data_IF_820581846328
#
_entry.id   IF_820581846328
#
_cell.length_a   1.000
_cell.length_b   1.000
_cell.length_c   1.000
_cell.angle_alpha   90.00
_cell.angle_beta   90.00
_cell.angle_gamma   90.00
#
_symmetry.space_group_name_H-M   'P 1'
#
loop_
_entity.id
_entity.type
_entity.pdbx_description
1 polymer ?
#
# COMPACT_ATOMS: atom_id res chain seq x y z
N UNK A 1 -38.29 -61.21 -24.96
CA UNK A 1 -38.24 -61.39 -23.82
C UNK A 1 -36.99 -60.80 -23.18
N UNK A 2 -36.91 -59.44 -22.43
CA UNK A 2 -35.74 -58.62 -22.17
C UNK A 2 -35.72 -59.19 -20.76
N UNK A 3 -34.58 -60.49 -20.03
CA UNK A 3 -34.62 -60.76 -19.03
C UNK A 3 -32.90 -59.62 -18.52
N UNK A 4 -33.72 -59.16 -17.26
CA UNK A 4 -32.74 -58.78 -16.43
C UNK A 4 -32.98 -57.27 -16.44
N UNK A 5 -33.86 -56.71 -15.50
CA UNK A 5 -33.71 -55.18 -15.09
C UNK A 5 -33.36 -55.18 -13.63
N UNK A 6 -32.09 -54.26 -13.31
CA UNK A 6 -31.77 -53.85 -12.27
C UNK A 6 -32.11 -52.90 -11.70
N UNK A 7 -32.83 -52.50 -10.94
CA UNK A 7 -33.28 -51.40 -9.72
C UNK A 7 -32.70 -50.67 -9.11
N UNK A 8 -31.89 -49.63 -9.49
CA UNK A 8 -30.65 -49.04 -8.64
C UNK A 8 -31.43 -47.96 -7.90
N UNK A 9 -31.45 -47.93 -6.32
CA UNK A 9 -31.76 -47.14 -5.28
C UNK A 9 -30.58 -46.00 -5.36
N UNK A 10 -30.79 -44.48 -5.51
CA UNK A 10 -30.28 -43.45 -4.72
C UNK A 10 -31.21 -42.84 -3.60
N UNK A 11 -30.30 -42.15 -2.82
CA UNK A 11 -30.82 -41.53 -2.06
C UNK A 11 -30.40 -40.16 -2.64
N UNK A 12 -31.08 -39.19 -2.20
CA UNK A 12 -30.94 -37.89 -2.65
C UNK A 12 -30.74 -36.91 -1.49
N UNK A 13 -29.33 -36.28 -1.57
CA UNK A 13 -28.92 -35.73 -0.69
C UNK A 13 -28.26 -34.32 -0.70
N UNK A 14 -28.63 -32.80 -0.64
CA UNK A 14 -27.93 -31.70 -1.19
C UNK A 14 -27.56 -31.30 -2.58
N UNK A 15 -28.77 -31.74 -3.01
CA UNK A 15 -29.03 -31.77 -5.08
C UNK A 15 -28.14 -32.63 -5.67
N UNK A 16 -27.49 -33.71 -4.85
CA UNK A 16 -26.73 -35.12 -5.50
C UNK A 16 -27.29 -36.23 -4.70
N UNK A 17 -27.33 -37.34 -5.70
CA UNK A 17 -28.00 -38.66 -5.87
C UNK A 17 -26.48 -39.66 -5.36
N UNK A 18 -26.83 -40.26 -3.97
CA UNK A 18 -25.51 -41.02 -4.06
C UNK A 18 -25.91 -42.55 -3.93
N UNK A 19 -24.80 -43.39 -4.57
CA UNK A 19 -24.80 -44.78 -4.37
C UNK A 19 -23.81 -45.17 -3.61
N UNK A 20 -24.49 -45.81 -2.80
CA UNK A 20 -23.57 -47.04 -1.67
C UNK A 20 -23.82 -47.88 -2.30
N UNK A 21 -22.92 -48.80 -2.40
CA UNK A 21 -22.68 -50.14 -2.86
C UNK A 21 -23.00 -50.95 -1.96
N UNK A 22 -23.95 -51.98 -1.67
CA UNK A 22 -23.95 -53.44 -0.81
C UNK A 22 -23.50 -54.28 -1.00
N UNK A 23 -22.36 -55.07 -1.01
CA UNK A 23 -21.45 -55.71 -1.42
C UNK A 23 -21.22 -56.53 -2.88
N UNK A 24 -20.55 -56.75 -4.22
CA UNK A 24 -19.04 -57.53 -4.37
C UNK A 24 -18.88 -57.01 -5.78
N UNK A 25 -17.61 -57.51 -5.84
CA UNK A 25 -16.47 -56.76 -7.13
C UNK A 25 -17.25 -56.31 -8.46
N UNK A 26 -17.73 -54.91 -8.29
CA UNK A 26 -18.05 -54.22 -9.58
C UNK A 26 -16.82 -53.27 -9.36
N UNK A 27 -15.71 -53.56 -10.22
CA UNK A 27 -14.21 -52.76 -10.59
C UNK A 27 -14.81 -51.47 -11.40
N UNK A 28 -15.59 -51.46 -12.19
CA UNK A 28 -16.08 -49.92 -12.95
C UNK A 28 -17.29 -50.45 -13.38
N UNK A 29 -18.33 -49.08 -13.59
CA UNK A 29 -19.48 -49.18 -13.96
C UNK A 29 -19.25 -48.14 -15.00
N UNK A 30 -19.89 -48.18 -16.63
CA UNK A 30 -19.07 -47.21 -17.34
C UNK A 30 -21.00 -47.21 -18.21
N UNK A 31 -21.11 -45.37 -17.65
CA UNK A 31 -22.13 -44.82 -18.14
C UNK A 31 -21.73 -44.30 -19.54
N UNK A 32 -22.13 -44.92 -20.79
CA UNK A 32 -22.56 -43.99 -21.70
C UNK A 32 -23.34 -42.64 -21.81
N UNK A 33 -22.88 -41.51 -20.95
CA UNK A 33 -23.42 -40.16 -21.02
C UNK A 33 -22.97 -40.03 -22.70
N UNK A 34 -23.78 -39.19 -23.50
CA UNK A 34 -22.83 -38.55 -24.89
C UNK A 34 -22.36 -37.54 -24.12
N UNK A 35 -21.12 -37.27 -24.15
CA UNK A 35 -20.17 -36.23 -24.33
C UNK A 35 -20.31 -35.35 -25.12
N UNK A 36 -20.99 -34.30 -24.76
CA UNK A 36 -21.40 -32.86 -25.85
C UNK A 36 -20.12 -32.90 -27.01
N UNK A 37 -20.62 -32.22 -28.17
CA UNK A 37 -19.28 -32.22 -29.10
C UNK A 37 -18.25 -31.16 -28.52
N UNK A 38 -18.82 -30.15 -27.75
CA UNK A 38 -17.66 -29.28 -27.53
C UNK A 38 -16.77 -29.74 -26.51
N UNK A 39 -17.27 -30.20 -25.32
CA UNK A 39 -16.75 -31.33 -24.48
C UNK A 39 -15.56 -31.83 -25.36
N UNK A 40 -16.08 -32.95 -25.86
CA UNK A 40 -15.28 -33.70 -26.76
C UNK A 40 -13.74 -32.85 -27.73
N UNK A 41 -14.21 -31.66 -28.05
CA UNK A 41 -13.24 -31.16 -28.96
C UNK A 41 -11.82 -30.73 -27.58
N UNK A 42 -12.71 -30.24 -26.53
CA UNK A 42 -11.83 -29.93 -25.15
C UNK A 42 -11.02 -30.70 -24.97
N UNK A 43 -11.32 -32.07 -24.33
CA UNK A 43 -10.81 -33.34 -24.78
C UNK A 43 -9.52 -33.38 -25.36
N UNK A 44 -9.89 -33.68 -26.82
CA UNK A 44 -8.95 -33.36 -27.82
C UNK A 44 -7.81 -33.02 -28.53
N UNK A 45 -7.95 -31.97 -27.29
CA UNK A 45 -7.57 -30.60 -27.92
C UNK A 45 -6.49 -30.18 -27.00
N UNK A 46 -6.14 -31.31 -25.61
CA UNK A 46 -5.29 -31.16 -24.68
C UNK A 46 -5.64 -30.28 -23.48
N UNK A 47 -7.23 -30.25 -23.26
CA UNK A 47 -7.96 -29.39 -22.69
C UNK A 47 -7.65 -28.10 -22.89
N UNK A 48 -7.27 -27.35 -24.29
CA UNK A 48 -8.18 -25.99 -24.54
C UNK A 48 -9.02 -25.59 -24.07
N UNK A 49 -8.30 -24.31 -23.53
CA UNK A 49 -10.08 -23.35 -22.85
C UNK A 49 -11.34 -23.17 -23.91
N UNK A 50 -11.98 -23.14 -23.35
CA UNK A 50 -13.34 -23.60 -24.50
C UNK A 50 -13.53 -22.33 -24.95
N UNK A 51 -13.60 -21.11 -24.48
CA UNK A 51 -13.63 -19.82 -25.34
C UNK A 51 -12.53 -19.81 -26.78
N UNK A 52 -12.12 -20.54 -26.53
CA UNK A 52 -10.63 -20.72 -27.52
C UNK A 52 -10.85 -21.69 -28.58
N UNK A 53 -11.73 -22.44 -28.34
CA UNK A 53 -12.19 -23.49 -29.64
C UNK A 53 -13.53 -22.83 -30.06
N UNK A 54 -14.51 -22.34 -29.10
CA UNK A 54 -15.64 -21.63 -29.57
C UNK A 54 -15.18 -20.71 -30.62
N UNK A 55 -14.25 -19.91 -30.17
CA UNK A 55 -13.74 -18.79 -31.26
C UNK A 55 -12.88 -19.42 -32.23
N UNK A 56 -11.88 -20.64 -32.23
CA UNK A 56 -11.38 -21.08 -33.76
C UNK A 56 -12.74 -21.67 -34.65
N UNK A 57 -13.93 -21.74 -33.86
CA UNK A 57 -14.92 -22.45 -34.78
C UNK A 57 -15.60 -21.34 -35.13
N UNK A 58 -15.53 -20.34 -34.86
CA UNK A 58 -16.03 -19.15 -35.59
C UNK A 58 -15.63 -18.65 -36.67
N UNK A 59 -13.94 -18.44 -36.25
CA UNK A 59 -13.41 -18.02 -37.47
C UNK A 59 -13.08 -18.91 -38.13
N UNK A 60 -13.08 -20.36 -38.35
CA UNK A 60 -12.94 -21.04 -39.26
C UNK A 60 -11.57 -21.45 -39.28
N UNK A 61 -10.74 -21.59 -38.90
CA UNK A 61 -9.13 -21.66 -38.75
C UNK A 61 -9.07 -23.03 -38.42
N UNK A 62 -10.06 -24.22 -38.10
CA UNK A 62 -9.66 -25.18 -37.88
C UNK A 62 -10.66 -26.40 -38.75
N UNK A 63 -10.06 -27.02 -39.72
CA UNK A 63 -10.78 -28.36 -40.61
C UNK A 63 -11.04 -29.28 -39.94
N UNK A 64 -12.53 -29.49 -39.63
CA UNK A 64 -13.05 -30.98 -39.67
C UNK A 64 -13.79 -30.59 -38.24
N UNK A 65 -13.65 -29.54 -37.79
CA UNK A 65 -14.47 -28.72 -36.52
C UNK A 65 -16.14 -28.39 -36.50
N UNK A 66 -16.93 -29.81 -36.57
CA UNK A 66 -18.66 -29.41 -37.02
C UNK A 66 -18.85 -29.30 -35.66
N UNK A 67 -18.90 -27.91 -35.06
CA UNK A 67 -19.95 -27.19 -33.93
C UNK A 67 -21.22 -26.90 -34.73
N UNK A 68 -22.52 -26.78 -34.11
CA UNK A 68 -23.60 -26.19 -34.12
C UNK A 68 -23.55 -24.83 -33.27
N UNK A 69 -24.44 -23.74 -34.20
CA UNK A 69 -24.94 -22.70 -33.00
C UNK A 69 -24.93 -23.18 -31.72
N UNK A 70 -26.11 -24.44 -31.73
CA UNK A 70 -26.25 -24.68 -30.15
C UNK A 70 -25.11 -25.33 -29.48
N UNK A 71 -24.03 -26.29 -29.70
CA UNK A 71 -22.65 -26.39 -29.48
C UNK A 71 -22.06 -25.29 -28.81
N UNK A 72 -22.07 -24.30 -29.52
CA UNK A 72 -21.39 -22.69 -28.90
C UNK A 72 -22.16 -21.95 -28.19
N UNK A 73 -23.53 -21.87 -27.97
CA UNK A 73 -24.42 -21.06 -27.12
C UNK A 73 -24.36 -21.94 -25.89
N UNK A 74 -23.82 -23.38 -25.16
CA UNK A 74 -23.41 -23.65 -24.34
C UNK A 74 -22.65 -23.77 -23.46
N UNK A 75 -22.49 -23.24 -21.61
CA UNK A 75 -20.62 -23.48 -21.58
C UNK A 75 -21.20 -24.55 -20.59
N UNK A 76 -19.62 -24.53 -20.34
CA UNK A 76 -19.26 -26.08 -19.58
C UNK A 76 -17.42 -25.95 -18.77
N UNK A 77 -17.44 -26.74 -17.42
CA UNK A 77 -16.70 -26.69 -16.94
C UNK A 77 -15.71 -28.16 -17.09
N UNK A 78 -14.42 -27.68 -16.71
CA UNK A 78 -13.64 -29.18 -16.73
C UNK A 78 -13.39 -28.90 -15.09
N UNK A 79 -13.85 -30.22 -14.65
CA UNK A 79 -13.17 -30.28 -13.21
C UNK A 79 -11.78 -29.89 -13.37
N UNK A 80 -10.70 -31.57 -13.61
CA UNK A 80 -9.73 -31.33 -13.61
C UNK A 80 -8.91 -29.92 -14.40
N UNK A 81 -9.83 -29.29 -15.47
CA UNK A 81 -8.77 -27.98 -15.82
C UNK A 81 -8.91 -26.99 -14.54
N UNK A 82 -10.09 -26.84 -13.77
CA UNK A 82 -10.48 -25.87 -12.34
C UNK A 82 -9.48 -26.55 -11.33
N UNK A 83 -8.96 -27.47 -11.08
CA UNK A 83 -7.97 -27.80 -10.31
C UNK A 83 -6.47 -27.24 -11.23
N UNK A 84 -6.29 -28.07 -12.12
CA UNK A 84 -4.79 -27.83 -12.45
C UNK A 84 -4.62 -26.80 -13.21
N UNK A 85 -5.98 -25.79 -13.64
CA UNK A 85 -5.20 -24.51 -14.10
C UNK A 85 -5.97 -23.29 -13.25
N UNK A 86 -6.23 -23.89 -12.35
CA UNK A 86 -7.22 -22.68 -11.27
C UNK A 86 -5.77 -21.76 -11.40
N UNK A 87 -6.05 -20.47 -11.42
CA UNK A 87 -5.52 -19.47 -11.32
C UNK A 87 -5.59 -18.45 -10.25
N UNK A 88 -4.94 -17.84 -9.21
CA UNK A 88 -5.50 -16.90 -8.04
C UNK A 88 -6.57 -15.99 -8.70
N UNK A 89 -7.59 -15.77 -8.06
CA UNK A 89 -8.09 -14.33 -8.74
C UNK A 89 -7.23 -13.09 -8.89
N UNK A 90 -7.25 -12.78 -10.37
CA UNK A 90 -6.68 -11.47 -10.30
C UNK A 90 -7.37 -10.52 -9.43
N UNK A 91 -6.85 -9.85 -8.25
CA UNK A 91 -7.42 -8.67 -7.95
C UNK A 91 -7.71 -7.39 -8.43
N UNK A 92 -7.46 -7.44 -9.91
CA UNK A 92 -7.88 -6.52 -10.88
C UNK A 92 -9.28 -6.30 -11.06
N UNK A 93 -10.16 -7.34 -10.57
CA UNK A 93 -11.49 -7.41 -10.10
C UNK A 93 -12.41 -6.89 -9.24
N UNK A 94 -11.55 -6.56 -8.45
CA UNK A 94 -12.08 -5.84 -7.04
C UNK A 94 -11.74 -4.60 -7.44
N UNK A 95 -12.73 -3.67 -7.32
CA UNK A 95 -12.89 -2.08 -7.04
C UNK A 95 -12.89 -2.45 -5.50
N UNK A 96 -12.03 -2.42 -5.12
CA UNK A 96 -11.76 -1.85 -3.57
C UNK A 96 -12.82 -0.84 -3.20
N UNK A 97 -13.60 -0.83 -2.37
CA UNK A 97 -13.84 0.28 -1.70
C UNK A 97 -13.36 1.23 -0.92
N UNK A 98 -12.42 2.17 -1.81
CA UNK A 98 -11.69 3.42 -1.23
C UNK A 98 -12.21 4.28 -0.61
N UNK A 99 -12.39 4.84 0.84
CA UNK A 99 -12.75 5.76 1.26
C UNK A 99 -12.04 6.97 1.12
N UNK A 100 -12.74 7.92 0.59
CA UNK A 100 -12.97 9.59 0.12
C UNK A 100 -12.60 10.19 1.97
N UNK A 101 -13.14 9.91 2.74
CA UNK A 101 -13.42 10.93 3.94
C UNK A 101 -11.73 10.72 4.86
N UNK A 102 -11.59 11.59 5.45
CA UNK A 102 -9.67 11.66 5.98
C UNK A 102 -10.31 11.15 7.02
N UNK A 103 -9.61 10.08 7.58
CA UNK A 103 -9.34 10.06 9.11
C UNK A 103 -10.05 8.90 8.77
N UNK A 104 -11.18 7.98 8.43
CA UNK A 104 -11.94 6.65 7.82
C UNK A 104 -10.76 5.44 8.23
N UNK A 105 -9.77 5.71 7.25
CA UNK A 105 -8.98 4.91 7.56
C UNK A 105 -7.40 5.18 7.16
N UNK A 106 -6.83 4.65 7.85
CA UNK A 106 -4.83 5.12 7.96
C UNK A 106 -4.55 3.89 8.10
N UNK A 107 -3.03 3.75 7.08
CA UNK A 107 -2.41 2.78 6.54
C UNK A 107 -1.31 3.20 7.63
N UNK A 108 -0.60 2.07 8.01
CA UNK A 108 0.47 2.40 8.67
C UNK A 108 1.89 1.19 8.50
N UNK A 109 3.30 1.92 8.37
CA UNK A 109 3.58 0.63 7.71
C UNK A 109 4.67 1.56 8.71
N UNK A 110 6.24 0.58 8.71
CA UNK A 110 7.57 1.04 9.26
C UNK A 110 8.82 0.78 8.64
N UNK A 111 9.66 1.83 8.50
CA UNK A 111 10.79 1.54 7.60
C UNK A 111 11.91 1.25 8.76
N UNK A 112 12.89 1.11 8.14
CA UNK A 112 14.17 0.10 9.04
C UNK A 112 14.46 -0.97 9.31
N UNK A 113 15.54 -1.28 10.27
CA UNK A 113 16.59 -0.11 10.63
C UNK A 113 17.24 0.81 9.28
N UNK A 114 17.67 1.51 9.64
CA UNK A 114 18.00 2.22 8.35
C UNK A 114 19.69 2.75 9.32
N UNK A 115 20.88 2.17 8.87
CA UNK A 115 22.31 2.74 8.92
C UNK A 115 22.81 3.63 7.85
N UNK A 116 23.48 4.48 8.34
CA UNK A 116 24.00 4.53 10.20
C UNK A 116 22.82 5.59 10.45
N UNK A 117 22.40 5.37 11.76
CA UNK A 117 21.69 6.20 12.89
C UNK A 117 21.41 7.85 12.34
N UNK A 118 20.68 8.73 12.27
CA UNK A 118 20.65 10.20 12.33
C UNK A 118 21.48 10.96 13.28
N UNK A 119 21.89 11.93 13.23
CA UNK A 119 22.85 12.81 14.67
C UNK A 119 21.50 12.60 15.77
N UNK A 120 20.67 12.31 15.60
CA UNK A 120 19.28 12.45 17.07
C UNK A 120 19.43 10.85 17.03
N UNK A 121 20.14 9.93 16.76
CA UNK A 121 20.10 8.46 16.83
C UNK A 121 18.70 7.92 16.76
N UNK A 122 17.85 8.13 15.79
CA UNK A 122 17.05 7.62 14.98
C UNK A 122 17.17 6.08 14.37
N UNK A 123 16.52 5.23 14.16
CA UNK A 123 17.16 4.28 13.12
C UNK A 123 15.92 3.76 12.63
N UNK A 124 14.92 3.84 12.76
CA UNK A 124 13.53 3.80 12.32
C UNK A 124 12.86 4.92 11.85
N UNK A 125 11.60 4.52 11.01
CA UNK A 125 10.57 5.49 10.66
C UNK A 125 9.05 4.81 10.80
N UNK A 126 8.08 5.52 11.14
CA UNK A 126 6.79 5.10 10.59
C UNK A 126 5.88 6.25 10.03
N UNK A 127 5.51 5.52 8.77
CA UNK A 127 4.74 6.21 7.85
C UNK A 127 3.18 6.11 8.09
N UNK A 128 2.73 7.06 8.60
CA UNK A 128 0.85 7.06 8.74
C UNK A 128 0.70 7.32 7.28
N UNK A 129 -1.20 6.47 6.33
CA UNK A 129 -1.19 7.52 5.28
C UNK A 129 -2.79 7.46 5.08
N UNK A 130 -2.98 8.10 4.94
CA UNK A 130 -4.87 8.25 5.50
C UNK A 130 -4.67 8.17 4.23
N UNK A 131 -6.42 7.32 3.65
CA UNK A 131 -6.89 5.97 2.74
C UNK A 131 -7.61 7.09 1.80
N UNK A 132 -8.40 8.02 2.40
CA UNK A 132 -8.70 9.15 1.99
C UNK A 132 -8.16 10.36 1.14
N UNK A 133 -7.56 11.23 1.56
CA UNK A 133 -6.91 11.96 1.40
C UNK A 133 -5.33 12.16 1.13
N UNK A 134 -4.87 10.75 1.34
CA UNK A 134 -3.35 10.74 0.73
C UNK A 134 -1.85 11.23 1.83
N UNK A 135 -2.36 12.52 2.45
CA UNK A 135 -2.00 12.66 3.39
C UNK A 135 -1.03 11.70 4.36
N UNK A 136 0.23 11.54 4.36
CA UNK A 136 1.18 11.36 5.25
C UNK A 136 1.68 11.99 6.21
N UNK A 137 1.78 11.07 7.83
CA UNK A 137 2.49 11.68 9.02
C UNK A 137 3.97 10.79 8.58
N UNK A 138 4.99 11.49 8.99
CA UNK A 138 6.04 11.13 9.24
C UNK A 138 6.75 10.69 10.69
N UNK A 139 6.87 9.68 11.61
CA UNK A 139 7.64 9.97 12.47
C UNK A 139 8.55 8.92 12.88
N UNK A 140 9.69 9.93 13.46
CA UNK A 140 11.75 9.16 13.27
C UNK A 140 11.48 8.34 14.93
N UNK A 141 11.80 7.30 14.93
CA UNK A 141 12.19 6.38 15.93
C UNK A 141 13.64 5.90 15.99
N UNK A 142 14.16 5.82 17.61
CA UNK A 142 14.91 5.25 18.40
C UNK A 142 15.10 3.69 17.76
N UNK A 143 13.55 3.00 18.49
CA UNK A 143 13.23 1.77 18.34
C UNK A 143 11.53 1.39 18.53
N UNK A 144 11.46 0.55 17.86
CA UNK A 144 10.41 -0.19 17.13
C UNK A 144 9.59 0.08 18.95
N UNK A 145 9.81 0.24 19.72
CA UNK A 145 8.75 -0.09 21.05
C UNK A 145 8.06 1.28 21.33
N UNK A 146 8.53 2.73 20.43
CA UNK A 146 7.80 3.76 20.47
C UNK A 146 6.50 3.76 19.71
N UNK A 147 6.09 3.37 18.87
CA UNK A 147 5.26 2.37 18.05
C UNK A 147 3.80 3.00 19.04
N UNK A 148 3.24 2.20 20.17
CA UNK A 148 2.06 2.68 20.89
C UNK A 148 1.84 3.75 21.26
N UNK A 149 3.15 4.55 21.60
CA UNK A 149 3.02 5.84 22.21
C UNK A 149 3.07 7.11 21.00
N UNK A 150 3.56 6.62 20.42
CA UNK A 150 3.30 7.75 18.77
C UNK A 150 1.97 7.65 18.06
N UNK A 151 1.36 6.62 18.21
CA UNK A 151 -0.07 6.27 17.68
C UNK A 151 -1.19 7.18 18.99
N UNK A 152 -0.80 6.71 19.78
CA UNK A 152 -1.82 7.16 21.48
C UNK A 152 -1.59 8.66 20.77
N UNK A 153 -0.59 9.17 20.52
CA UNK A 153 -0.38 10.71 20.51
C UNK A 153 -0.98 11.32 19.24
N UNK A 154 -0.76 10.51 18.45
CA UNK A 154 -1.14 11.13 16.96
C UNK A 154 -2.90 11.08 17.13
N UNK A 155 -3.11 9.62 17.44
CA UNK A 155 -4.78 9.81 17.39
C UNK A 155 -5.39 10.95 18.28
N UNK A 156 -4.88 11.32 19.27
CA UNK A 156 -5.43 12.88 19.75
C UNK A 156 -5.50 14.01 18.96
N UNK A 157 -4.10 13.89 18.86
CA UNK A 157 -3.54 15.10 17.83
C UNK A 157 -4.48 15.43 16.70
N UNK A 158 -4.34 14.38 15.88
CA UNK A 158 -5.11 14.34 14.31
C UNK A 158 -6.89 14.88 14.12
N UNK A 159 -7.51 14.06 15.46
CA UNK A 159 -8.66 14.60 15.81
C UNK A 159 -8.96 16.12 16.13
N UNK A 160 -8.22 16.55 16.95
CA UNK A 160 -7.82 17.72 17.85
C UNK A 160 -7.58 18.73 16.27
N UNK A 161 -7.18 18.45 15.51
CA UNK A 161 -6.79 19.12 14.39
C UNK A 161 -7.73 19.40 12.96
N UNK A 162 -8.50 18.23 13.11
CA UNK A 162 -8.97 18.20 11.57
C UNK A 162 -10.46 17.77 11.28
N UNK A 163 -10.84 17.91 13.22
CA UNK A 163 -12.29 17.61 13.15
C UNK A 163 -13.06 16.26 12.52
N UNK A 164 -11.60 15.01 12.13
CA UNK A 164 -12.28 13.80 11.76
C UNK A 164 -12.01 12.77 12.34
N UNK A 165 -12.69 11.86 12.36
CA UNK A 165 -12.40 10.75 13.51
C UNK A 165 -11.54 9.72 12.85
N UNK A 166 -10.49 9.22 13.80
CA UNK A 166 -9.81 7.87 13.44
C UNK A 166 -10.50 6.73 13.45
N UNK A 167 -11.15 6.44 12.56
CA UNK A 167 -12.27 5.16 12.69
C UNK A 167 -11.09 3.76 12.65
N UNK A 168 -10.30 3.53 11.55
CA UNK A 168 -9.79 2.27 11.49
C UNK A 168 -8.47 2.41 11.09
N UNK A 169 -7.64 1.56 11.44
CA UNK A 169 -6.55 1.28 11.53
C UNK A 169 -5.83 0.21 10.70
N UNK A 170 -5.35 0.36 9.58
CA UNK A 170 -4.63 -0.78 9.02
C UNK A 170 -2.82 -1.09 9.19
N UNK A 171 -2.50 -1.88 9.77
CA UNK A 171 -1.09 -2.03 9.65
C UNK A 171 -0.91 -3.64 9.10
N UNK A 172 0.87 -4.21 9.08
CA UNK A 172 1.11 -5.49 8.80
C UNK A 172 0.78 -6.46 10.32
N UNK A 173 0.79 -7.46 10.10
CA UNK A 173 1.36 -8.55 11.09
C UNK A 173 2.34 -8.23 12.25
N UNK A 174 2.85 -7.24 11.99
CA UNK A 174 4.10 -7.31 12.61
C UNK A 174 3.91 -6.97 14.57
N UNK A 175 4.74 -7.54 15.36
CA UNK A 175 4.77 -8.26 16.50
C UNK A 175 3.81 -6.81 17.57
N UNK A 176 4.75 -5.70 17.08
CA UNK A 176 4.03 -4.08 18.10
C UNK A 176 2.78 -3.99 17.34
N UNK A 177 2.49 -4.12 16.69
CA UNK A 177 0.91 -3.63 16.31
C UNK A 177 -0.39 -5.07 16.36
N UNK A 178 0.23 -6.35 17.26
CA UNK A 178 -0.45 -7.18 17.69
C UNK A 178 -0.37 -7.11 19.16
N UNK A 179 0.19 -6.08 20.13
CA UNK A 179 0.31 -5.99 21.50
C UNK A 179 -0.95 -6.10 21.50
N UNK A 180 -1.30 -6.86 23.42
CA UNK A 180 -2.13 -6.50 23.84
C UNK A 180 -2.68 -5.19 24.43
N UNK A 181 -1.79 -4.37 24.85
CA UNK A 181 -1.89 -2.92 25.06
C UNK A 181 -2.12 -1.91 23.67
N UNK A 182 -2.06 -2.51 22.50
CA UNK A 182 -2.94 -1.98 21.54
C UNK A 182 -3.78 -2.24 21.05
N UNK A 183 -4.22 -3.42 21.37
CA UNK A 183 -5.60 -4.54 20.78
C UNK A 183 -6.70 -3.20 21.78
N UNK A 184 -5.94 -3.15 23.68
CA UNK A 184 -6.41 -2.73 24.56
C UNK A 184 -6.91 -1.34 24.77
N UNK A 185 -6.06 -0.10 23.79
CA UNK A 185 -6.37 1.10 23.57
C UNK A 185 -7.08 1.31 22.26
N UNK A 186 -6.82 0.66 21.42
CA UNK A 186 -7.96 0.66 20.00
C UNK A 186 -9.59 0.37 20.53
N UNK A 187 -9.73 -0.78 21.12
CA UNK A 187 -11.07 -1.38 21.39
C UNK A 187 -11.50 -0.18 22.52
N UNK A 188 -10.83 0.00 23.47
CA UNK A 188 -11.68 1.04 24.39
C UNK A 188 -11.86 2.26 23.99
N UNK A 189 -11.48 2.99 22.29
CA UNK A 189 -11.92 3.52 22.00
C UNK A 189 -13.11 4.04 20.99
N UNK A 190 -12.61 2.78 20.49
CA UNK A 190 -13.48 1.90 18.98
C UNK A 190 -12.77 2.30 17.89
N UNK A 191 -11.93 2.46 17.79
CA UNK A 191 -11.04 2.00 17.05
C UNK A 191 -10.71 0.79 16.33
N UNK A 192 -11.14 0.42 15.03
CA UNK A 192 -11.09 -0.91 14.60
C UNK A 192 -9.65 -1.14 13.73
N UNK A 193 -9.12 -2.21 14.22
CA UNK A 193 -7.76 -2.22 13.57
C UNK A 193 -8.48 -3.46 12.62
N UNK A 194 -7.35 -3.21 11.31
CA UNK A 194 -7.59 -4.00 10.15
C UNK A 194 -5.85 -4.72 10.07
N UNK A 195 -5.89 -6.29 9.81
CA UNK A 195 -4.30 -6.29 9.33
C UNK A 195 -4.49 -7.15 8.10
N UNK A 196 -3.06 -6.85 6.95
CA UNK A 196 -2.87 -7.40 6.25
C UNK A 196 -3.35 -9.07 6.04
N UNK A 197 -3.87 -9.59 4.96
CA UNK A 197 -3.98 -11.06 5.18
C UNK A 197 -2.15 -11.57 4.63
N UNK A 198 -2.09 -12.55 5.32
CA UNK A 198 -0.29 -13.39 5.37
C UNK A 198 -0.65 -13.33 3.91
N UNK A 199 0.19 -13.36 2.66
CA UNK A 199 1.04 -13.33 1.06
C UNK A 199 -0.25 -12.67 0.34
N UNK A 200 -1.23 -11.45 0.75
CA UNK A 200 -1.61 -10.62 0.44
C UNK A 200 -1.19 -9.20 0.90
N UNK A 201 0.54 -8.94 -0.12
CA UNK A 201 0.20 -7.53 0.22
C UNK A 201 -0.16 -6.62 -0.81
N UNK A 202 -0.44 -7.01 -1.59
CA UNK A 202 -1.34 -5.65 -2.34
C UNK A 202 -2.42 -4.83 -1.04
N UNK A 203 -2.82 -5.55 0.08
CA UNK A 203 -3.38 -5.01 0.81
C UNK A 203 -3.09 -3.40 1.61
N UNK A 204 -1.61 -3.37 2.08
CA UNK A 204 -1.44 -2.23 2.60
C UNK A 204 -0.56 -1.70 1.22
N UNK A 205 -0.63 -1.83 -0.12
CA UNK A 205 0.07 -1.19 -1.41
C UNK A 205 0.28 0.40 -1.21
N UNK A 206 -0.79 0.88 -0.13
CA UNK A 206 -1.01 2.49 -0.52
C UNK A 206 0.22 3.17 0.18
N UNK A 207 0.59 2.53 1.85
CA UNK A 207 1.65 3.00 2.50
C UNK A 207 3.13 2.16 2.20
N UNK A 208 3.02 1.14 1.34
CA UNK A 208 3.99 0.24 1.06
C UNK A 208 4.77 0.92 -0.50
N UNK A 209 3.83 1.37 -0.99
CA UNK A 209 4.43 2.37 -2.07
C UNK A 209 4.58 3.77 -1.93
N UNK A 210 3.76 4.29 -1.14
CA UNK A 210 4.04 5.42 -0.25
C UNK A 210 5.57 5.17 -0.12
N UNK A 211 5.83 4.42 1.15
CA UNK A 211 7.27 4.47 1.61
C UNK A 211 8.32 3.74 0.52
N UNK A 212 8.16 3.18 -0.32
CA UNK A 212 9.02 3.17 -1.50
C UNK A 212 9.34 4.42 -2.09
N UNK A 213 8.32 4.80 -2.56
CA UNK A 213 8.48 5.78 -3.18
C UNK A 213 9.31 7.29 -2.30
N UNK A 214 8.94 7.57 -0.91
CA UNK A 214 9.37 8.47 -0.68
C UNK A 214 11.31 8.39 0.00
N UNK A 215 11.42 6.81 -0.43
CA UNK A 215 12.94 6.39 0.14
C UNK A 215 13.65 6.39 -1.09
N UNK A 216 12.73 6.19 -2.64
CA UNK A 216 13.81 6.29 -3.30
C UNK A 216 13.88 8.01 -3.87
N UNK A 217 13.37 8.67 -3.11
CA UNK A 217 13.16 10.08 -3.24
C UNK A 217 14.21 10.92 -2.29
N UNK A 218 14.40 10.15 -0.89
CA UNK A 218 15.83 10.17 0.11
C UNK A 218 16.87 10.51 -0.50
N UNK A 219 17.18 8.91 -1.07
CA UNK A 219 18.43 8.30 -1.66
C UNK A 219 19.03 9.47 -3.17
N UNK A 220 18.18 9.71 -4.09
CA UNK A 220 17.84 10.56 -4.60
C UNK A 220 18.49 11.76 -4.20
N UNK A 221 17.73 12.69 -3.83
CA UNK A 221 18.23 13.61 -2.67
C UNK A 221 19.91 13.96 -1.83
N UNK A 222 19.64 13.12 -1.35
CA UNK A 222 21.40 13.23 -0.44
C UNK A 222 22.66 12.75 -1.45
N UNK A 223 22.18 12.37 -2.51
CA UNK A 223 23.59 12.02 -3.65
C UNK A 223 23.33 12.85 -4.57
N UNK A 224 22.41 13.60 -4.97
CA UNK A 224 22.04 14.80 -5.87
C UNK A 224 22.65 16.01 -5.10
N UNK A 225 23.10 15.95 -3.35
CA UNK A 225 23.22 17.08 -2.72
C UNK A 225 24.64 16.97 -1.96
N UNK A 226 25.46 15.91 -2.43
CA UNK A 226 25.89 14.96 -1.51
C UNK A 226 26.73 15.09 0.26
N UNK A 227 25.20 14.80 0.59
CA UNK A 227 25.14 14.55 2.07
C UNK A 227 25.12 13.20 2.79
N UNK A 228 25.57 13.45 3.54
CA UNK A 228 26.14 12.25 4.57
C UNK A 228 24.91 11.62 4.90
N UNK A 229 24.58 10.32 3.98
CA UNK A 229 23.46 9.16 4.69
C UNK A 229 22.87 9.17 6.38
N UNK A 230 24.01 10.18 7.42
CA UNK A 230 23.22 10.32 8.48
C UNK A 230 21.92 11.74 8.85
N UNK A 231 22.00 12.22 7.59
CA UNK A 231 20.70 13.53 7.16
C UNK A 231 19.31 12.32 6.72
N UNK A 232 19.37 11.12 6.18
CA UNK A 232 18.13 10.48 6.39
C UNK A 232 17.16 11.23 6.64
N UNK A 233 16.71 11.29 8.14
CA UNK A 233 15.83 11.58 9.09
C UNK A 233 15.46 13.10 8.32
N UNK A 234 15.78 14.54 8.26
CA UNK A 234 16.22 15.40 7.79
C UNK A 234 15.12 14.85 6.18
N UNK A 235 16.05 14.36 5.42
CA UNK A 235 15.72 14.18 3.87
C UNK A 235 14.58 13.46 4.03
N UNK A 236 13.98 12.64 5.29
CA UNK A 236 12.63 11.80 4.73
C UNK A 236 11.48 13.20 5.11
N UNK A 237 11.49 13.83 6.37
CA UNK A 237 10.57 14.76 6.96
C UNK A 237 10.23 16.11 5.42
N UNK A 238 11.72 16.23 5.03
CA UNK A 238 11.39 17.01 4.04
C UNK A 238 10.67 16.41 2.46
N UNK A 239 10.79 15.39 2.29
CA UNK A 239 10.39 14.57 0.95
C UNK A 239 8.97 14.85 1.64
N UNK A 240 8.61 14.38 2.46
CA UNK A 240 6.57 14.05 3.02
C UNK A 240 6.37 15.89 3.42
N UNK A 241 7.02 15.98 3.71
CA UNK A 241 6.69 17.48 3.87
C UNK A 241 6.32 18.10 2.19
N UNK A 242 7.11 18.07 1.22
CA UNK A 242 6.72 18.30 0.03
C UNK A 242 5.75 16.99 -0.80
N UNK A 243 5.94 16.16 -0.74
CA UNK A 243 5.31 15.14 -1.17
C UNK A 243 3.42 15.43 -0.62
N UNK A 244 3.60 15.74 0.34
CA UNK A 244 1.83 16.44 0.79
C UNK A 244 1.31 17.38 -0.01
N UNK A 245 2.08 18.09 -0.20
CA UNK A 245 2.12 19.62 -1.43
C UNK A 245 1.81 19.15 -2.66
N UNK A 246 2.35 18.06 -3.27
CA UNK A 246 2.76 17.73 -4.69
C UNK A 246 1.35 17.19 -5.29
N UNK A 247 0.88 17.44 -6.52
CA UNK A 247 -0.50 17.07 -7.03
C UNK A 247 -0.64 15.53 -7.29
N UNK A 248 -1.62 14.55 -6.99
CA UNK A 248 -1.55 13.29 -7.33
C UNK A 248 -2.60 12.75 -8.19
N UNK A 249 -2.18 12.16 -9.03
CA UNK A 249 -3.44 11.35 -9.50
C UNK A 249 -4.44 10.38 -9.30
N UNK A 250 -4.43 9.95 -7.79
CA UNK A 250 -5.27 9.30 -7.03
C UNK A 250 -6.28 10.10 -6.46
N UNK A 251 -6.11 11.40 -6.48
CA UNK A 251 -6.59 12.65 -6.09
C UNK A 251 -7.32 13.67 -7.35
N UNK A 252 -6.89 12.89 -8.57
CA UNK A 252 -8.02 13.83 -9.45
C UNK A 252 -6.88 15.04 -9.78
N UNK A 253 -5.33 15.17 -9.30
CA UNK A 253 -4.76 16.59 -9.44
C UNK A 253 -4.63 17.17 -8.07
N UNK A 254 -5.78 17.10 -7.05
CA UNK A 254 -5.58 17.58 -6.02
C UNK A 254 -4.34 17.57 -5.24
N UNK A 255 -4.10 18.62 -3.82
CA UNK A 255 -2.48 18.03 -2.89
C UNK A 255 -3.41 16.95 -2.17
N UNK A 256 -2.70 15.91 -1.36
CA UNK A 256 -3.08 15.70 -0.45
C UNK A 256 -3.44 16.76 0.60
N UNK A 257 -2.46 17.81 0.98
CA UNK A 257 -3.08 18.77 1.81
C UNK A 257 -4.09 19.60 1.25
N UNK A 258 -4.44 19.98 -0.28
CA UNK A 258 -5.91 20.09 -0.33
C UNK A 258 -7.00 19.32 0.01
N UNK A 259 -6.52 18.01 -0.17
CA UNK A 259 -7.51 16.88 0.07
C UNK A 259 -7.96 17.15 1.65
N UNK A 260 -6.82 17.11 2.54
CA UNK A 260 -7.12 17.12 4.25
C UNK A 260 -7.57 18.33 4.97
N UNK A 261 -6.85 19.21 4.79
CA UNK A 261 -7.12 20.67 5.43
C UNK A 261 -8.40 21.73 4.03
N UNK A 262 -8.65 21.71 3.17
CA UNK A 262 -10.02 21.65 2.59
C UNK A 262 -9.16 23.01 1.85
N UNK A 263 -7.61 23.63 1.48
CA UNK A 263 -7.32 24.18 1.28
C UNK A 263 -6.02 24.51 0.30
N UNK A 264 -5.73 24.99 -0.59
CA UNK A 264 -4.63 24.78 -1.30
C UNK A 264 -3.38 25.18 -0.68
N UNK A 265 -1.98 24.69 -0.39
CA UNK A 265 -1.13 24.95 0.15
C UNK A 265 -0.36 26.16 -0.55
N UNK A 266 0.06 27.36 0.26
CA UNK A 266 1.13 27.76 -0.50
C UNK A 266 2.68 26.93 -0.44
N UNK A 267 3.56 27.53 -1.33
CA UNK A 267 4.32 26.70 -1.60
C UNK A 267 5.48 28.12 -1.52
N UNK A 268 5.37 28.90 -1.50
CA UNK A 268 6.63 30.12 -2.34
C UNK A 268 7.49 29.77 -1.00
N UNK A 269 7.52 29.78 0.29
CA UNK A 269 8.85 28.89 1.33
C UNK A 269 9.15 27.70 0.88
N UNK A 270 8.82 26.96 -0.31
CA UNK A 270 9.76 25.82 -0.76
C UNK A 270 11.37 26.45 -1.03
N UNK A 271 11.91 25.90 -0.22
CA UNK A 271 13.17 26.09 -1.00
C UNK A 271 13.77 24.45 -1.04
N UNK A 272 14.98 24.50 -2.14
CA UNK A 272 15.51 22.95 -2.34
C UNK A 272 16.57 22.32 -1.16
N UNK A 273 16.53 21.43 -0.91
CA UNK A 273 16.70 20.45 -0.03
C UNK A 273 18.04 20.46 -0.23
N UNK A 274 19.58 21.24 0.63
CA UNK A 274 20.78 21.34 0.25
C UNK A 274 21.38 22.56 -0.09
N UNK A 275 20.33 23.25 -0.58
CA UNK A 275 21.05 24.52 -1.01
C UNK A 275 21.93 25.48 0.00
N UNK A 276 22.47 26.31 -0.24
CA UNK A 276 23.20 27.26 0.58
C UNK A 276 22.59 28.44 1.15
N UNK A 277 22.45 28.50 2.48
CA UNK A 277 21.79 29.23 3.41
C UNK A 277 22.59 30.49 4.11
N UNK A 278 21.91 31.79 4.25
CA UNK A 278 22.52 32.36 5.47
C UNK A 278 21.91 32.91 6.65
N UNK A 279 22.18 32.08 7.83
CA UNK A 279 21.09 32.35 8.95
C UNK A 279 21.44 33.55 9.48
N UNK A 280 20.54 34.45 9.73
CA UNK A 280 20.93 35.90 10.59
C UNK A 280 21.41 35.94 12.42
N UNK A 281 22.54 35.98 12.87
CA UNK A 281 22.79 35.90 13.40
C UNK A 281 22.37 37.31 14.49
N UNK A 282 21.94 36.99 15.70
CA UNK A 282 21.04 38.02 16.40
C UNK A 282 22.40 38.68 16.96
N UNK A 283 22.12 40.12 16.91
CA UNK A 283 22.89 41.24 17.81
C UNK A 283 23.36 40.96 19.12
N UNK A 284 22.47 40.18 20.20
CA UNK A 284 22.99 39.82 21.61
C UNK A 284 24.25 38.57 21.09
N UNK A 285 24.22 38.27 20.25
CA UNK A 285 25.56 37.09 20.07
C UNK A 285 26.70 37.48 18.92
N UNK A 286 26.92 38.99 19.04
CA UNK A 286 27.65 39.27 17.68
C UNK A 286 27.87 40.98 18.79
N UNK A 287 29.48 41.15 18.99
CA UNK A 287 29.70 42.43 18.57
C UNK A 287 29.66 43.23 17.36
N UNK A 288 30.30 44.77 17.15
CA UNK A 288 30.07 45.61 16.41
C UNK A 288 30.73 45.08 15.05
N UNK A 289 31.50 44.05 14.75
CA UNK A 289 32.51 43.93 13.55
C UNK A 289 32.22 42.69 13.12
N UNK A 290 31.78 41.67 14.08
CA UNK A 290 31.55 40.07 13.68
C UNK A 290 30.64 39.80 12.28
N UNK A 291 30.34 38.61 11.76
CA UNK A 291 29.26 38.57 10.82
C UNK A 291 28.40 38.60 11.26
N UNK A 292 27.32 39.26 10.08
CA UNK A 292 25.35 39.07 10.76
C UNK A 292 25.10 37.86 10.59
N UNK A 293 25.35 36.56 9.83
CA UNK A 293 25.32 35.86 9.14
C UNK A 293 26.15 34.51 9.50
N UNK A 294 25.66 33.35 9.40
CA UNK A 294 26.24 32.38 9.52
C UNK A 294 26.12 31.30 8.03
N UNK A 295 26.86 30.93 7.40
CA UNK A 295 26.77 29.72 6.02
C UNK A 295 26.55 28.75 6.62
N UNK A 296 25.04 28.41 6.11
CA UNK A 296 24.35 26.71 6.16
C UNK A 296 24.24 26.47 5.36
N UNK A 297 23.54 25.14 5.68
CA UNK A 297 22.88 24.30 4.26
C UNK A 297 21.57 24.09 4.71
N UNK A 298 20.52 24.40 4.24
CA UNK A 298 19.15 24.04 4.43
C UNK A 298 18.88 22.52 4.53
N UNK A 299 17.94 21.91 5.58
CA UNK A 299 17.58 20.65 5.38
C UNK A 299 16.24 20.16 5.86
N UNK A 300 15.29 21.67 5.91
CA UNK A 300 13.93 20.89 6.11
C UNK A 300 13.37 22.13 6.51
N UNK A 301 11.90 21.82 7.38
CA UNK A 301 11.20 23.20 7.97
C UNK A 301 11.05 22.67 9.68
N UNK A 302 11.07 23.57 10.45
CA UNK A 302 10.94 23.12 11.70
C UNK A 302 9.27 22.67 12.26
N UNK A 303 9.27 21.59 12.74
CA UNK A 303 8.17 21.39 13.27
C UNK A 303 6.91 22.33 14.32
N UNK A 304 7.45 23.00 15.08
CA UNK A 304 6.62 23.72 16.24
C UNK A 304 6.77 24.94 15.61
N UNK A 305 7.57 25.61 14.75
CA UNK A 305 7.80 26.92 15.04
C UNK A 305 7.94 27.24 13.25
N UNK A 306 7.44 28.73 12.48
CA UNK A 306 7.87 28.96 11.11
C UNK A 306 9.17 29.47 10.89
N UNK A 307 9.92 28.78 11.06
CA UNK A 307 11.47 28.44 10.74
C UNK A 307 12.13 27.39 10.22
N UNK A 308 13.60 27.43 9.58
CA UNK A 308 14.10 26.56 8.69
C UNK A 308 15.12 25.63 9.29
N UNK A 309 15.07 23.99 9.01
CA UNK A 309 16.22 23.46 9.84
C UNK A 309 17.65 23.56 8.91
N UNK A 310 18.46 24.28 9.49
CA UNK A 310 19.86 24.48 8.62
C UNK A 310 20.83 23.72 9.69
N UNK A 311 22.01 23.36 8.47
CA UNK A 311 23.74 22.96 9.44
C UNK A 311 24.00 23.65 9.27
N UNK A 312 25.02 24.44 9.99
CA UNK A 312 25.65 25.10 10.20
C UNK A 312 27.02 24.67 9.83
N UNK A 313 27.62 25.01 8.50
CA UNK A 313 28.95 24.76 7.65
C UNK A 313 30.33 24.84 8.46
N UNK A 314 30.24 25.32 9.62
CA UNK A 314 31.71 25.04 10.25
C UNK A 314 31.62 23.63 11.43
N UNK A 315 30.25 24.06 11.95
CA UNK A 315 30.26 22.91 13.42
C UNK A 315 29.67 21.93 12.94
N UNK A 316 28.75 21.96 12.13
CA UNK A 316 28.12 20.75 11.41
C UNK A 316 26.71 20.88 12.19
N UNK A 317 26.55 21.72 13.21
CA UNK A 317 25.51 21.44 14.05
C UNK A 317 24.10 21.66 13.50
N UNK A 318 23.06 21.41 14.16
CA UNK A 318 21.81 21.07 13.46
C UNK A 318 20.68 22.00 14.73
N UNK A 319 20.59 22.58 13.64
CA UNK A 319 19.75 24.42 14.24
C UNK A 319 18.68 24.75 13.59
N UNK A 320 17.67 25.49 14.27
CA UNK A 320 16.32 26.09 13.86
C UNK A 320 16.54 28.05 13.35
N UNK A 321 16.26 28.54 12.48
CA UNK A 321 16.48 29.94 12.29
C UNK A 321 15.61 30.25 11.32
N UNK A 322 14.33 31.35 11.41
CA UNK A 322 13.62 31.90 10.68
C UNK A 322 14.15 33.10 9.48
N UNK A 323 14.73 33.80 10.01
CA UNK A 323 15.42 34.53 9.52
C UNK A 323 16.75 34.19 8.32
N UNK A 324 16.52 33.86 7.28
CA UNK A 324 17.35 32.84 6.24
C UNK A 324 17.85 33.82 4.79
N UNK A 325 18.61 33.92 4.32
CA UNK A 325 19.03 34.04 3.05
C UNK A 325 19.01 33.05 2.12
N UNK A 326 18.62 32.63 1.08
CA UNK A 326 18.84 31.34 0.34
C UNK A 326 19.63 32.00 -0.66
N UNK A 327 20.43 30.85 -1.51
CA UNK A 327 21.27 31.05 -2.54
C UNK A 327 21.55 30.05 -3.25
N UNK A 328 19.73 29.69 -3.96
CA UNK A 328 19.52 28.16 -4.53
C UNK A 328 20.71 27.76 -6.03
N UNK A 329 22.06 28.48 -5.98
CA UNK A 329 23.06 28.27 -7.18
C UNK A 329 23.27 27.02 -6.50
N UNK A 330 23.45 25.88 -7.93
CA UNK A 330 23.45 24.31 -7.40
C UNK A 330 25.29 24.72 -8.34
#
# INVERSE_FOLDING_TARGET
MIRDTFVLRFTHHRGQYILRPYADQINSCLVRQPTPKLVQWHLRLAHLNFGAIKQAARDGVMEGMHLTKFDLAQDYNCEVCEVAKARRMSYKNTKPYRTQVPLERVHIDKGGPITPPTFGGKMHYELYVDEGTRYKWLFLLTSKSESLTILKKFHVSVERQHDYKLKTIMTDNAKEYMSKELNAYCSGIGIEQLYTNPYSPEENCVVEKSNYTVMNKVRCMLQACGMDNRYWGEALSYVVYTENRNPTKALGGKTPFEALFGRKPNIDHLRPFGCTAFAFIDKAKRTKLDPRATKCVFVGYASQHKSYRLVDCESGQLFECRSVKFTEDF
#
